data_IF_258358461469
#
_entry.id   IF_258358461469
#
_cell.length_a   1.000
_cell.length_b   1.000
_cell.length_c   1.000
_cell.angle_alpha   90.00
_cell.angle_beta   90.00
_cell.angle_gamma   90.00
#
_symmetry.space_group_name_H-M   'P 1'
#
loop_
_entity.id
_entity.type
_entity.pdbx_description
1 polymer ?
#
# COMPACT_ATOMS: atom_id res chain seq x y z
N UNK A 1 8.75 -0.45 -5.28
CA UNK A 1 8.37 -1.61 -6.42
C UNK A 1 7.05 -2.04 -5.48
N UNK A 2 5.65 -1.95 -6.73
CA UNK A 2 4.54 -2.52 -6.42
C UNK A 2 4.25 -3.90 -7.41
N UNK A 3 4.50 -4.96 -6.99
CA UNK A 3 3.53 -6.46 -7.57
C UNK A 3 2.06 -6.18 -8.05
N UNK A 4 1.95 -6.51 -8.99
CA UNK A 4 0.63 -6.14 -9.34
C UNK A 4 -0.50 -5.21 -9.41
N UNK A 5 -1.22 -4.80 -10.46
CA UNK A 5 -2.04 -3.82 -10.99
C UNK A 5 -3.48 -3.83 -10.69
N UNK A 6 -3.94 -4.88 -9.58
CA UNK A 6 -5.43 -4.97 -9.72
C UNK A 6 -6.03 -4.02 -8.19
N UNK A 7 -7.12 -3.93 -7.50
CA UNK A 7 -7.32 -3.66 -6.64
C UNK A 7 -6.57 -2.78 -5.39
N UNK A 8 -6.13 -4.05 -4.98
CA UNK A 8 -5.35 -3.81 -3.79
C UNK A 8 -3.27 -3.10 -4.01
N UNK A 9 -3.15 -3.65 -5.50
CA UNK A 9 -2.17 -2.86 -5.87
C UNK A 9 -2.17 -0.99 -6.17
N UNK A 10 -3.23 -1.39 -6.67
CA UNK A 10 -3.95 0.36 -6.76
C UNK A 10 -4.10 1.40 -5.32
N UNK A 11 -4.51 0.61 -4.26
CA UNK A 11 -4.53 1.16 -3.05
C UNK A 11 -3.29 1.19 -2.65
N UNK A 12 -2.30 0.31 -2.48
CA UNK A 12 -1.10 0.28 -2.19
C UNK A 12 -0.23 1.83 -2.85
N UNK A 13 -0.07 1.56 -4.61
CA UNK A 13 0.62 2.32 -4.99
C UNK A 13 -0.04 4.31 -4.92
N UNK A 14 -0.92 4.36 -4.64
CA UNK A 14 -1.85 5.68 -4.11
C UNK A 14 -0.90 6.07 -2.59
N UNK A 15 -1.06 5.07 -1.91
CA UNK A 15 -0.69 5.50 -0.66
C UNK A 15 1.07 5.45 -0.58
N UNK A 16 1.97 5.23 -1.53
CA UNK A 16 3.09 5.70 -1.75
C UNK A 16 3.51 6.80 -2.17
N UNK A 17 2.14 7.07 -3.39
CA UNK A 17 2.65 8.66 -4.23
C UNK A 17 2.01 9.62 -3.33
N UNK A 18 1.37 9.71 -2.24
CA UNK A 18 0.33 10.16 -0.88
C UNK A 18 1.49 10.54 -0.43
N UNK A 19 2.65 9.37 -0.20
CA UNK A 19 3.74 9.86 1.01
C UNK A 19 5.00 10.12 0.01
N UNK A 20 4.89 10.48 -1.08
CA UNK A 20 6.18 11.16 -1.91
C UNK A 20 6.93 10.17 -2.77
N UNK A 21 6.73 8.77 -2.70
CA UNK A 21 7.61 7.77 -3.27
C UNK A 21 7.50 8.26 -4.65
N UNK A 22 9.05 7.48 -4.94
CA UNK A 22 8.48 7.36 -6.74
C UNK A 22 8.32 5.98 -6.64
N UNK A 23 7.30 5.38 -7.80
CA UNK A 23 6.19 3.78 -7.48
C UNK A 23 6.60 3.17 -8.63
N UNK A 24 7.46 1.84 -8.86
CA UNK A 24 7.60 1.25 -10.31
C UNK A 24 6.17 0.28 -9.93
N UNK A 25 5.53 -0.19 -10.81
CA UNK A 25 4.16 -1.01 -10.74
C UNK A 25 4.41 -1.97 -11.92
N UNK A 26 5.05 -3.19 -11.76
CA UNK A 26 4.70 -4.55 -12.41
C UNK A 26 3.70 -5.19 -12.39
N UNK A 27 2.90 -5.75 -13.37
CA UNK A 27 1.66 -6.56 -13.82
C UNK A 27 1.59 -6.89 -15.05
N UNK A 28 1.26 -7.57 -15.56
CA UNK A 28 0.55 -8.35 -17.36
C UNK A 28 -1.02 -7.78 -17.35
N UNK A 29 -2.00 -7.59 -16.43
CA UNK A 29 -2.99 -6.75 -16.51
C UNK A 29 -2.87 -5.85 -15.59
N UNK A 30 -3.89 -4.22 -16.12
CA UNK A 30 -3.93 -3.40 -15.06
C UNK A 30 -5.42 -3.30 -14.91
N UNK A 31 -5.96 -2.38 -13.78
CA UNK A 31 -6.87 -1.87 -13.80
C UNK A 31 -6.30 -0.49 -14.25
N UNK A 32 -8.33 0.09 -14.87
CA UNK A 32 -7.88 1.25 -15.50
C UNK A 32 -7.66 2.26 -15.08
N UNK A 33 -7.58 2.55 -13.88
CA UNK A 33 -7.28 3.80 -12.57
C UNK A 33 -5.88 3.98 -12.80
N UNK A 34 -4.73 2.75 -13.34
CA UNK A 34 -3.80 2.93 -13.17
C UNK A 34 -3.04 4.00 -14.11
N UNK A 35 -3.71 4.67 -14.89
CA UNK A 35 -3.75 5.26 -16.54
C UNK A 35 -3.35 7.10 -15.91
N UNK A 36 -4.26 6.92 -14.67
CA UNK A 36 -4.30 8.52 -14.18
C UNK A 36 -2.87 9.24 -13.53
N UNK A 37 -2.07 7.65 -12.55
CA UNK A 37 -1.51 7.62 -11.99
C UNK A 37 0.26 8.11 -11.89
N UNK A 38 1.06 8.67 -11.58
CA UNK A 38 1.98 9.03 -12.22
C UNK A 38 3.21 7.60 -11.56
N UNK A 39 3.24 6.94 -11.76
CA UNK A 39 3.80 5.35 -11.59
C UNK A 39 4.75 4.66 -12.88
N UNK A 40 5.96 4.25 -12.81
CA UNK A 40 6.23 3.47 -13.96
C UNK A 40 5.71 2.48 -14.24
N UNK A 41 4.93 2.39 -15.07
CA UNK A 41 4.10 0.83 -15.37
C UNK A 41 5.20 -0.14 -16.13
N UNK A 42 5.56 -1.34 -16.00
CA UNK A 42 6.17 -2.04 -16.65
C UNK A 42 5.15 -3.77 -16.79
N UNK A 43 4.49 -3.56 -17.80
CA UNK A 43 3.45 -4.47 -18.38
C UNK A 43 4.22 -5.44 -19.10
N UNK A 44 4.29 -6.76 -17.79
CA UNK A 44 4.60 -7.93 -17.89
C UNK A 44 4.89 -8.66 -16.69
N UNK A 45 4.62 -10.26 -16.73
CA UNK A 45 5.06 -10.90 -15.55
C UNK A 45 6.09 -10.38 -14.75
N UNK A 46 6.17 -10.44 -13.35
CA UNK A 46 7.39 -10.23 -11.79
C UNK A 46 8.65 -10.96 -12.96
N UNK A 47 9.88 -10.53 -12.29
CA UNK A 47 11.23 -10.68 -12.47
C UNK A 47 11.89 -10.65 -11.11
N UNK A 48 12.81 -11.46 -10.87
CA UNK A 48 13.46 -11.01 -9.49
C UNK A 48 14.48 -9.82 -9.77
N UNK A 49 14.90 -9.45 -11.08
CA UNK A 49 14.98 -8.05 -11.25
C UNK A 49 15.20 -7.03 -11.26
N UNK A 50 13.51 -6.74 -10.96
CA UNK A 50 12.39 -5.40 -10.60
C UNK A 50 12.87 -5.50 -9.44
N UNK A 51 13.47 -6.06 -8.71
CA UNK A 51 13.81 -5.32 -7.27
C UNK A 51 15.23 -4.93 -6.85
N UNK A 52 15.81 -4.81 -8.23
CA UNK A 52 17.15 -4.56 -8.28
C UNK A 52 17.41 -2.97 -7.44
N UNK A 53 16.47 -2.16 -7.35
CA UNK A 53 17.13 -0.51 -7.00
C UNK A 53 15.99 -0.17 -6.03
N UNK A 54 14.64 -0.82 -5.96
CA UNK A 54 13.73 -0.89 -4.94
C UNK A 54 14.10 -0.96 -3.37
N UNK A 55 13.84 -0.29 -2.30
CA UNK A 55 13.74 -0.27 -1.06
C UNK A 55 12.53 -0.49 -0.22
N UNK A 56 11.45 -1.15 -0.99
CA UNK A 56 10.05 -1.57 -0.60
C UNK A 56 9.35 -2.74 -1.27
N UNK A 57 8.64 -3.67 -0.99
CA UNK A 57 8.15 -4.09 -1.72
C UNK A 57 6.65 -4.67 -1.82
N UNK A 58 6.02 -4.09 -2.56
CA UNK A 58 4.04 -4.74 -2.08
C UNK A 58 4.44 -6.05 -3.61
N UNK A 59 3.59 -6.60 -2.82
CA UNK A 59 3.24 -8.41 -3.42
C UNK A 59 1.77 -8.39 -3.46
N UNK A 60 1.09 -8.45 -4.13
CA UNK A 60 0.05 -7.46 -4.41
C UNK A 60 -0.80 -8.19 -5.40
N UNK A 61 -0.97 -9.48 -6.02
CA UNK A 61 -1.37 -10.16 -7.30
C UNK A 61 -2.46 -11.25 -6.40
N UNK A 62 -3.29 -12.37 -7.50
CA UNK A 62 -4.03 -12.50 -7.11
C UNK A 62 -3.76 -14.36 -7.19
N UNK A 63 -1.97 -14.47 -7.80
CA UNK A 63 -1.32 -15.50 -7.45
C UNK A 63 -0.48 -15.32 -6.28
N UNK A 64 -0.90 -16.78 -5.69
CA UNK A 64 -0.09 -16.59 -4.71
C UNK A 64 1.66 -17.86 -4.46
N UNK A 65 1.26 -17.65 -5.47
CA UNK A 65 2.85 -17.79 -6.27
C UNK A 65 3.61 -17.08 -6.28
N UNK A 66 3.16 -16.00 -6.86
CA UNK A 66 3.69 -14.92 -7.57
C UNK A 66 4.31 -14.26 -6.23
N UNK A 67 3.24 -13.87 -5.39
CA UNK A 67 3.57 -13.38 -4.08
C UNK A 67 4.86 -13.67 -3.08
N UNK A 68 4.79 -15.26 -2.77
CA UNK A 68 5.69 -16.00 -2.38
C UNK A 68 7.35 -15.81 -3.00
N UNK A 69 7.23 -15.78 -4.32
CA UNK A 69 8.27 -15.61 -5.56
C UNK A 69 8.75 -14.19 -5.13
N UNK A 70 8.36 -13.11 -4.89
CA UNK A 70 8.30 -11.47 -4.97
C UNK A 70 8.99 -11.61 -3.08
N UNK A 71 8.23 -11.75 -1.96
CA UNK A 71 8.30 -12.06 -0.68
C UNK A 71 9.65 -12.67 -0.65
N UNK A 72 10.36 -14.08 -1.31
CA UNK A 72 11.46 -14.63 -1.04
C UNK A 72 12.19 -13.95 -2.05
N UNK A 73 11.99 -13.11 -2.68
CA UNK A 73 13.46 -12.20 -3.32
C UNK A 73 13.91 -11.24 -2.98
N UNK A 74 12.53 -10.40 -2.11
CA UNK A 74 12.35 -9.01 -1.86
C UNK A 74 13.97 -9.49 -0.05
N UNK A 75 12.78 -10.66 0.57
CA UNK A 75 13.59 -10.63 1.96
C UNK A 75 15.61 -11.42 1.80
N UNK A 76 15.78 -12.03 0.52
CA UNK A 76 17.18 -12.42 -0.09
C UNK A 76 18.00 -10.79 -0.30
N UNK A 77 17.25 -10.18 -0.86
CA UNK A 77 17.84 -8.62 -1.13
C UNK A 77 17.69 -7.83 0.13
N UNK A 78 17.27 -8.04 1.49
CA UNK A 78 17.05 -7.25 2.62
C UNK A 78 16.17 -6.37 2.56
N UNK A 79 15.48 -6.38 1.42
CA UNK A 79 14.06 -5.34 1.19
C UNK A 79 12.61 -5.67 2.00
N UNK A 80 12.29 -4.45 2.99
CA UNK A 80 11.03 -5.10 3.05
C UNK A 80 9.73 -5.10 2.56
N UNK A 81 9.14 -6.11 2.58
CA UNK A 81 8.02 -6.54 1.73
C UNK A 81 6.56 -6.77 2.45
N UNK A 82 5.36 -6.66 1.93
CA UNK A 82 4.57 -6.70 2.40
C UNK A 82 3.41 -7.59 1.54
N UNK A 83 3.11 -8.72 1.80
CA UNK A 83 2.48 -9.37 1.08
C UNK A 83 0.70 -9.21 1.41
N UNK A 84 0.23 -9.24 0.21
CA UNK A 84 -1.32 -8.97 0.26
C UNK A 84 -2.06 -10.70 0.82
N UNK A 85 -2.60 -10.48 1.69
CA UNK A 85 -3.93 -11.26 2.19
C UNK A 85 -2.55 -12.76 3.17
N UNK A 86 -1.46 -12.13 3.45
CA UNK A 86 -0.60 -12.59 4.39
C UNK A 86 0.37 -12.02 5.26
N UNK A 87 -0.62 -11.91 6.24
CA UNK A 87 0.47 -11.51 7.02
C UNK A 87 1.42 -11.63 7.83
N UNK A 88 1.43 -13.14 8.06
CA UNK A 88 2.97 -13.22 8.61
C UNK A 88 4.13 -13.51 7.47
N UNK A 89 3.93 -13.71 6.42
CA UNK A 89 5.05 -13.06 5.14
C UNK A 89 5.07 -11.59 5.55
N UNK A 90 4.71 -10.50 5.73
CA UNK A 90 4.83 -9.01 5.74
C UNK A 90 6.38 -8.89 6.86
N UNK A 91 6.99 -8.39 6.56
CA UNK A 91 7.80 -7.56 7.21
C UNK A 91 7.56 -6.40 8.02
N UNK A 92 6.14 -5.70 7.26
CA UNK A 92 5.64 -4.47 7.87
C UNK A 92 4.23 -4.48 7.86
N UNK A 93 3.52 -3.49 8.43
CA UNK A 93 2.11 -4.10 8.23
C UNK A 93 1.42 -2.28 7.40
N UNK A 94 0.94 -1.90 7.28
CA UNK A 94 0.11 -0.75 6.84
C UNK A 94 -1.06 -0.39 7.21
N UNK A 95 -1.20 0.56 8.31
CA UNK A 95 -2.46 1.45 9.38
C UNK A 95 -3.16 1.89 8.57
N UNK A 96 -4.63 1.45 9.34
CA UNK A 96 -5.44 2.53 8.52
C UNK A 96 -5.26 4.23 9.14
N UNK A 97 -5.13 4.88 8.01
CA UNK A 97 -5.17 6.66 8.30
C UNK A 97 -6.23 6.92 8.18
N UNK A 98 -5.82 8.30 8.80
CA UNK A 98 -6.90 9.55 8.37
C UNK A 98 -5.61 10.89 8.42
N UNK A 99 -5.75 11.27 7.47
CA UNK A 99 -5.10 13.00 6.73
C UNK A 99 -6.19 13.46 7.08
N UNK A 100 -5.97 14.86 8.04
CA UNK A 100 -6.24 15.87 7.64
C UNK A 100 -5.34 17.16 8.29
N UNK A 101 -5.21 18.57 7.42
CA UNK A 101 -4.81 18.72 7.02
C UNK A 101 -2.98 18.43 7.31
N UNK A 102 -2.64 19.00 8.34
CA UNK A 102 -1.40 18.71 9.36
C UNK A 102 -1.16 17.55 10.52
N UNK A 103 -2.45 16.88 10.62
CA UNK A 103 -2.96 15.98 11.10
C UNK A 103 -2.83 14.24 10.79
N UNK A 104 -2.30 13.70 10.96
CA UNK A 104 -2.40 13.03 10.90
C UNK A 104 -2.51 11.67 11.36
N UNK A 105 -3.51 10.69 11.55
CA UNK A 105 -3.88 9.61 12.29
C UNK A 105 -3.61 7.88 12.13
N UNK A 106 -3.25 7.15 12.83
CA UNK A 106 -3.01 5.90 12.28
C UNK A 106 -3.53 5.25 13.48
N UNK A 107 -4.37 3.80 12.78
CA UNK A 107 -4.97 3.21 13.72
C UNK A 107 -4.42 1.74 13.50
N UNK A 108 -4.11 0.99 14.16
CA UNK A 108 -3.54 -0.24 13.46
C UNK A 108 -3.93 -1.51 14.87
N UNK A 109 -4.39 -2.70 14.66
CA UNK A 109 -4.24 -3.58 15.46
C UNK A 109 -3.49 -4.77 15.33
N UNK A 110 -2.58 -4.83 15.02
CA UNK A 110 -1.33 -5.29 14.88
C UNK A 110 -1.61 -5.91 13.52
N UNK A 111 -2.24 -6.16 12.46
CA UNK A 111 -2.71 -7.02 12.01
C UNK A 111 -4.22 -7.77 12.42
N UNK A 112 -4.37 -8.10 13.38
CA UNK A 112 -5.07 -9.17 14.14
C UNK A 112 -6.88 -8.89 13.61
N UNK A 113 -7.36 -7.55 12.87
CA UNK A 113 -8.53 -7.19 12.33
C UNK A 113 -8.41 -5.88 11.78
N UNK A 114 -8.17 -6.00 10.15
CA UNK A 114 -8.70 -5.11 9.20
C UNK A 114 -9.75 -4.50 9.44
N UNK A 115 -10.73 -4.84 9.79
CA UNK A 115 -12.18 -4.76 9.69
C UNK A 115 -12.35 -3.49 10.81
N UNK A 116 -12.01 -4.00 12.48
CA UNK A 116 -12.32 -2.69 13.30
C UNK A 116 -11.26 -1.52 13.09
N UNK A 117 -9.83 -1.76 12.50
CA UNK A 117 -8.85 -0.84 12.19
C UNK A 117 -9.72 0.16 11.01
N UNK A 118 -10.44 -0.33 9.95
CA UNK A 118 -10.74 0.10 9.02
C UNK A 118 -12.19 1.28 9.68
N UNK A 119 -13.41 0.37 10.76
CA UNK A 119 -14.51 1.40 11.37
C UNK A 119 -14.03 2.41 11.93
N UNK A 120 -13.16 1.67 13.12
CA UNK A 120 -12.29 3.08 13.84
C UNK A 120 -11.98 4.54 12.93
N UNK A 121 -11.22 4.08 11.93
CA UNK A 121 -10.54 5.20 11.12
C UNK A 121 -11.71 5.51 10.63
N UNK A 122 -12.89 5.29 10.29
CA UNK A 122 -13.89 5.97 10.09
C UNK A 122 -14.63 7.16 10.25
N UNK A 123 -14.73 6.16 12.05
CA UNK A 123 -15.03 7.06 12.98
C UNK A 123 -14.64 8.27 13.33
N UNK A 124 -12.92 8.39 13.57
CA UNK A 124 -12.31 9.08 13.86
C UNK A 124 -12.49 10.27 12.29
N UNK A 125 -11.97 9.35 11.53
CA UNK A 125 -12.46 10.92 10.25
C UNK A 125 -13.69 11.71 10.53
N UNK A 126 -15.12 11.09 10.50
CA UNK A 126 -16.03 11.68 11.21
C UNK A 126 -15.94 13.33 12.30
N UNK A 127 -15.26 12.29 13.56
CA UNK A 127 -15.01 13.26 14.52
C UNK A 127 -14.03 14.93 14.19
N UNK A 128 -13.16 14.02 13.15
CA UNK A 128 -11.96 15.43 12.91
C UNK A 128 -12.83 16.24 11.75
N UNK A 129 -13.54 15.71 10.84
CA UNK A 129 -14.36 16.90 9.75
C UNK A 129 -15.19 17.34 11.15
N UNK A 130 -15.57 16.98 11.93
CA UNK A 130 -17.04 18.14 12.80
C UNK A 130 -16.13 18.87 13.72
N UNK A 131 -14.96 18.65 13.88
CA UNK A 131 -14.26 19.19 14.88
C UNK A 131 -13.35 20.55 14.14
N UNK A 132 -13.29 20.14 13.13
CA UNK A 132 -12.11 21.40 11.91
C UNK A 132 -13.58 22.15 11.26
N UNK A 133 -14.65 22.09 11.12
CA UNK A 133 -16.24 22.55 10.76
C UNK A 133 -15.77 23.73 11.68
N UNK A 134 -15.96 23.30 12.85
CA UNK A 134 -16.16 24.13 14.16
C UNK A 134 -15.11 24.95 14.61
N UNK A 135 -13.52 25.22 14.00
CA UNK A 135 -12.83 26.00 14.77
C UNK A 135 -12.35 27.04 13.64
N UNK A 136 -12.96 28.56 13.52
CA UNK A 136 -12.72 29.39 12.89
C UNK A 136 -11.16 29.49 12.94
N UNK A 137 -10.63 29.71 11.02
CA UNK A 137 -9.25 29.49 10.67
C UNK A 137 -9.08 31.16 11.47
N UNK A 138 -7.88 30.82 12.21
CA UNK A 138 -6.68 31.89 12.67
C UNK A 138 -5.95 32.33 12.05
#
# INVERSE_FOLDING_TARGET
MVVGAGKVGLRKAKGLLEAGARVSVVSPAWAAEFEALPVRRISRAFRPSDLKDACLAYAATNCREVNRRVEREAKRRGIPVNVADDPEACDFIVPARVLSGNLQVAVSTGGQSPRLAAELRRRIEAVLEGALSATPNR
#
